data_IF_317770102726
#
_entry.id   IF_317770102726
#
_cell.length_a   1.000
_cell.length_b   1.000
_cell.length_c   1.000
_cell.angle_alpha   90.00
_cell.angle_beta   90.00
_cell.angle_gamma   90.00
#
_symmetry.space_group_name_H-M   'P 1'
#
loop_
_entity.id
_entity.type
_entity.pdbx_description
1 polymer ?
#
# COMPACT_ATOMS: atom_id res chain seq x y z
N UNK A 1 5.58 21.45 -15.65
CA UNK A 1 5.38 19.96 -15.24
C UNK A 1 3.80 20.39 -14.22
N UNK A 2 3.18 19.52 -14.59
CA UNK A 2 2.17 20.10 -14.23
C UNK A 2 2.02 18.38 -12.98
N UNK A 3 1.64 18.89 -11.42
CA UNK A 3 1.41 17.67 -10.31
C UNK A 3 -0.21 17.43 -10.83
N UNK A 4 -0.42 16.11 -10.89
CA UNK A 4 -1.61 15.14 -11.14
C UNK A 4 -2.00 15.30 -9.67
N UNK A 5 -3.67 16.06 -9.58
CA UNK A 5 -4.23 16.13 -8.18
C UNK A 5 -4.57 14.89 -7.59
N UNK A 6 -4.18 13.51 -8.03
CA UNK A 6 -5.04 12.46 -7.84
C UNK A 6 -4.18 11.47 -7.05
N UNK A 7 -3.01 11.63 -8.31
CA UNK A 7 -1.68 10.44 -7.52
C UNK A 7 -0.88 11.23 -7.58
N UNK A 8 -0.57 12.73 -7.39
CA UNK A 8 0.91 13.66 -6.92
C UNK A 8 1.69 12.97 -7.50
N UNK A 9 1.83 12.64 -9.12
CA UNK A 9 2.92 12.60 -9.91
C UNK A 9 2.93 13.45 -10.94
N UNK A 10 4.54 13.78 -11.49
CA UNK A 10 4.87 14.73 -12.25
C UNK A 10 4.26 14.68 -13.85
N UNK A 11 3.74 15.52 -14.66
CA UNK A 11 2.92 15.03 -15.81
C UNK A 11 3.73 15.86 -16.55
N UNK A 12 4.39 15.76 -17.64
CA UNK A 12 4.72 16.71 -18.77
C UNK A 12 3.88 17.12 -19.69
N UNK A 13 3.52 18.10 -19.46
CA UNK A 13 2.48 19.43 -20.14
C UNK A 13 2.74 19.03 -21.84
N UNK A 14 2.00 18.16 -22.13
CA UNK A 14 1.87 18.32 -24.02
C UNK A 14 0.41 17.98 -24.30
N UNK A 15 0.99 17.58 -25.89
CA UNK A 15 -0.42 17.64 -26.64
C UNK A 15 -1.39 16.49 -26.22
N UNK A 16 -0.67 15.33 -25.55
CA UNK A 16 -1.30 13.70 -25.74
C UNK A 16 -1.52 13.37 -23.96
N UNK A 17 -1.09 14.81 -23.13
CA UNK A 17 -1.65 14.54 -21.33
C UNK A 17 -3.04 14.88 -21.40
N UNK A 18 -3.53 13.62 -20.83
CA UNK A 18 -4.77 13.72 -20.22
C UNK A 18 -5.19 14.87 -19.42
N UNK A 19 -6.20 15.75 -19.82
CA UNK A 19 -6.55 17.33 -19.22
C UNK A 19 -8.33 17.17 -18.57
N UNK A 20 -8.29 17.69 -17.84
CA UNK A 20 -9.82 18.41 -17.65
C UNK A 20 -9.79 19.29 -17.43
N UNK A 21 -10.98 20.68 -17.43
CA UNK A 21 -11.11 21.36 -16.72
C UNK A 21 -11.62 21.77 -16.15
N UNK A 22 -12.07 22.45 -14.23
CA UNK A 22 -13.17 22.25 -13.39
C UNK A 22 -12.62 24.34 -13.27
N UNK A 23 -13.69 24.54 -12.62
CA UNK A 23 -13.62 25.87 -11.92
C UNK A 23 -12.58 26.91 -12.55
N UNK A 24 -12.22 27.02 -14.30
CA UNK A 24 -11.49 27.56 -15.09
C UNK A 24 -10.23 27.09 -14.67
N UNK A 25 -9.51 26.03 -13.61
CA UNK A 25 -8.31 25.52 -13.82
C UNK A 25 -8.42 24.48 -15.09
N UNK A 26 -7.54 24.02 -15.45
CA UNK A 26 -6.83 22.95 -16.30
C UNK A 26 -6.08 22.37 -15.46
N UNK A 27 -6.28 20.50 -14.93
CA UNK A 27 -5.80 19.58 -14.27
C UNK A 27 -5.05 18.68 -15.61
N UNK A 28 -4.04 18.01 -15.11
CA UNK A 28 -3.31 17.26 -16.32
C UNK A 28 -3.27 15.68 -15.10
N UNK A 29 -3.29 14.75 -15.96
CA UNK A 29 -3.61 13.58 -14.82
C UNK A 29 -2.62 12.52 -15.25
N UNK A 30 -1.79 11.82 -15.33
CA UNK A 30 -0.98 10.93 -15.77
C UNK A 30 -1.84 9.73 -16.35
N UNK A 31 -2.98 9.42 -16.01
CA UNK A 31 -3.31 7.80 -16.37
C UNK A 31 -4.66 8.14 -17.02
N UNK A 32 -5.88 7.49 -16.96
CA UNK A 32 -7.04 7.32 -17.84
C UNK A 32 -7.56 7.23 -16.04
N UNK A 33 -7.22 6.10 -15.27
CA UNK A 33 -7.48 6.10 -14.14
C UNK A 33 -7.59 7.08 -13.32
N UNK A 34 -6.61 8.59 -13.16
CA UNK A 34 -6.80 9.46 -12.38
C UNK A 34 -7.83 10.62 -13.18
N UNK A 35 -7.89 10.75 -14.13
CA UNK A 35 -8.94 11.34 -14.74
C UNK A 35 -10.37 11.14 -14.53
N UNK A 36 -10.64 9.95 -14.73
CA UNK A 36 -11.67 9.17 -14.00
C UNK A 36 -12.23 9.13 -12.56
N UNK A 37 -10.89 9.10 -11.87
CA UNK A 37 -11.41 9.15 -10.57
C UNK A 37 -11.40 10.59 -10.26
N UNK A 38 -10.98 11.96 -10.64
CA UNK A 38 -11.46 13.59 -10.37
C UNK A 38 -12.58 13.63 -11.41
N UNK A 39 -13.61 12.98 -12.20
CA UNK A 39 -14.80 13.13 -12.96
C UNK A 39 -15.86 12.25 -11.91
N UNK A 40 -15.49 11.48 -11.61
CA UNK A 40 -16.16 10.57 -10.61
C UNK A 40 -15.81 10.57 -9.18
N UNK A 41 -15.76 11.33 -8.39
CA UNK A 41 -15.28 11.16 -6.85
C UNK A 41 -16.10 10.23 -5.75
N UNK A 42 -17.14 10.33 -5.97
CA UNK A 42 -17.98 9.49 -5.47
C UNK A 42 -17.49 7.61 -5.19
N UNK A 43 -17.38 7.49 -6.75
CA UNK A 43 -16.93 6.15 -6.40
C UNK A 43 -15.44 5.89 -6.41
N UNK A 44 -14.61 6.62 -6.19
CA UNK A 44 -13.56 6.47 -5.92
C UNK A 44 -13.18 6.26 -4.28
N UNK A 45 -13.74 7.35 -3.97
CA UNK A 45 -14.00 6.75 -2.30
C UNK A 45 -14.56 5.47 -1.87
N UNK A 46 -16.10 5.34 -2.83
CA UNK A 46 -16.42 4.08 -2.07
C UNK A 46 -15.14 2.95 -2.29
N UNK A 47 -14.49 2.90 -3.17
CA UNK A 47 -13.42 1.98 -4.02
C UNK A 47 -12.33 2.51 -2.36
N UNK A 48 -11.78 3.10 -1.74
CA UNK A 48 -10.87 3.17 -1.19
C UNK A 48 -11.56 2.95 0.38
N UNK A 49 -12.35 3.41 0.44
CA UNK A 49 -13.19 2.74 1.62
C UNK A 49 -13.44 1.16 1.71
N UNK A 50 -13.78 0.60 0.58
CA UNK A 50 -13.89 -0.84 0.71
C UNK A 50 -12.00 -1.69 0.27
N UNK A 51 -11.31 -0.72 0.23
CA UNK A 51 -9.58 -1.34 0.14
C UNK A 51 -9.24 -0.83 1.92
N UNK A 52 -9.55 0.27 2.54
CA UNK A 52 -9.52 0.23 3.78
C UNK A 52 -10.30 -1.26 4.28
N UNK A 53 -11.34 -0.92 4.59
CA UNK A 53 -12.03 -1.67 4.96
C UNK A 53 -11.62 -3.41 5.30
N UNK A 54 -11.36 -3.64 4.14
CA UNK A 54 -10.30 -5.27 3.74
C UNK A 54 -9.17 -5.23 4.51
N UNK A 55 -8.25 -4.08 4.74
CA UNK A 55 -6.98 -3.64 5.42
C UNK A 55 -7.21 -3.89 7.02
N UNK A 56 -7.99 -3.03 7.03
CA UNK A 56 -8.46 -2.95 8.94
C UNK A 56 -8.99 -4.66 9.15
N UNK A 57 -9.45 -5.22 8.41
CA UNK A 57 -10.36 -6.56 8.78
C UNK A 57 -9.60 -7.59 8.85
N UNK A 58 -8.95 -7.62 7.85
CA UNK A 58 -7.49 -8.40 7.96
C UNK A 58 -6.38 -8.10 8.80
N UNK A 59 -6.55 -6.78 9.33
CA UNK A 59 -4.84 -6.52 10.32
C UNK A 59 -5.42 -7.04 11.98
N UNK A 60 -6.95 -6.59 11.93
CA UNK A 60 -7.11 -7.33 13.47
C UNK A 60 -6.32 -8.29 13.64
N UNK A 61 -7.37 -9.26 13.09
CA UNK A 61 -6.71 -11.02 13.27
C UNK A 61 -5.00 -11.20 12.97
N UNK A 62 -4.50 -10.58 12.43
CA UNK A 62 -2.86 -10.56 12.22
C UNK A 62 -2.87 -10.21 13.68
N UNK A 63 -2.91 -8.81 14.11
CA UNK A 63 -2.54 -8.42 15.34
C UNK A 63 -2.88 -9.11 16.77
N UNK A 64 -3.88 -9.48 16.38
CA UNK A 64 -4.72 -10.60 17.64
C UNK A 64 -3.64 -11.86 17.37
N UNK A 65 -3.28 -12.76 16.18
CA UNK A 65 -2.22 -13.69 16.53
C UNK A 65 -0.97 -13.22 16.93
N UNK A 66 -0.57 -11.73 16.94
CA UNK A 66 0.94 -11.87 17.51
C UNK A 66 0.94 -11.60 18.78
N UNK A 67 0.20 -10.55 19.40
CA UNK A 67 0.20 -10.38 20.89
C UNK A 67 -0.84 -11.40 21.67
N UNK A 68 -1.91 -12.19 21.07
CA UNK A 68 -2.17 -13.35 22.06
C UNK A 68 -1.96 -14.41 21.54
N UNK A 69 -1.15 -15.35 22.22
CA UNK A 69 -1.05 -16.52 22.27
C UNK A 69 -2.01 -18.00 21.79
N UNK A 70 -2.81 -17.18 21.00
CA UNK A 70 -4.07 -18.03 20.86
C UNK A 70 -3.64 -19.38 19.86
N UNK A 71 -2.02 -19.78 19.39
CA UNK A 71 -1.70 -20.78 18.83
C UNK A 71 -0.36 -21.11 19.20
N UNK A 72 -0.48 -22.27 20.29
CA UNK A 72 1.50 -22.60 21.33
C UNK A 72 2.13 -23.34 20.08
N UNK A 73 1.72 -23.48 18.85
CA UNK A 73 3.24 -23.64 17.68
C UNK A 73 3.35 -22.28 16.76
N UNK A 74 4.47 -22.04 16.94
CA UNK A 74 5.46 -21.19 16.52
C UNK A 74 4.96 -20.75 14.97
N UNK A 75 5.12 -22.11 14.56
CA UNK A 75 5.86 -22.18 13.12
C UNK A 75 4.16 -21.98 12.41
N UNK A 76 2.96 -22.78 12.91
CA UNK A 76 1.79 -22.12 12.49
C UNK A 76 1.58 -21.07 12.63
N UNK A 77 1.82 -20.39 13.89
CA UNK A 77 1.22 -18.74 13.31
C UNK A 77 1.83 -18.27 12.88
N UNK A 78 3.79 -18.33 12.68
CA UNK A 78 4.37 -17.60 11.48
C UNK A 78 3.50 -17.99 9.92
N UNK A 79 3.43 -18.95 9.47
CA UNK A 79 2.28 -19.89 8.18
C UNK A 79 1.64 -18.54 7.87
N UNK A 80 0.38 -18.72 9.14
CA UNK A 80 -1.25 -18.27 9.22
C UNK A 80 -1.17 -16.42 8.95
N UNK A 81 0.18 -15.99 9.58
CA UNK A 81 0.74 -14.38 9.32
C UNK A 81 1.12 -14.45 8.08
N UNK A 82 1.85 -15.07 7.60
CA UNK A 82 2.38 -14.86 6.22
C UNK A 82 0.89 -15.06 5.03
N UNK A 83 0.08 -15.97 5.49
CA UNK A 83 -0.88 -15.92 4.72
C UNK A 83 -2.48 -14.65 4.52
N UNK A 84 -2.04 -14.46 6.07
CA UNK A 84 -3.17 -13.33 6.20
C UNK A 84 -2.67 -12.13 5.82
N UNK A 85 -1.48 -11.80 5.58
CA UNK A 85 -0.67 -10.72 5.17
C UNK A 85 -0.25 -10.14 3.54
N UNK A 86 -0.19 -11.25 2.98
CA UNK A 86 -0.49 -11.88 1.63
C UNK A 86 -1.11 -10.95 1.00
N UNK A 87 -2.16 -11.10 1.06
CA UNK A 87 -4.02 -9.91 0.76
C UNK A 87 -3.66 -8.28 0.81
N UNK A 88 -2.98 -7.69 2.15
CA UNK A 88 -3.47 -7.16 2.96
C UNK A 88 -1.72 -6.38 2.26
N UNK A 89 -0.39 -6.64 1.71
CA UNK A 89 0.54 -6.80 1.10
C UNK A 89 0.46 -6.62 -0.70
N UNK A 90 -0.17 -7.12 -1.52
CA UNK A 90 -0.45 -7.36 -2.28
C UNK A 90 -1.61 -6.46 -3.48
N UNK A 91 -2.57 -7.15 -2.13
CA UNK A 91 -4.07 -6.09 -2.55
C UNK A 91 -4.35 -4.48 -2.35
N UNK A 92 -4.38 -4.49 -0.92
CA UNK A 92 -4.52 -2.82 -0.48
C UNK A 92 -2.93 -2.23 -0.44
N UNK A 93 -2.23 -2.86 -0.54
CA UNK A 93 -0.66 -2.44 -0.48
C UNK A 93 -0.40 -1.84 -2.20
N UNK A 94 -1.13 -2.61 -3.19
CA UNK A 94 -0.72 -2.77 -4.55
C UNK A 94 -0.10 -0.98 -5.02
N UNK A 95 -1.94 -0.14 -4.65
CA UNK A 95 -0.93 1.09 -5.34
C UNK A 95 0.03 2.05 -4.61
N UNK A 96 0.56 1.71 -3.39
CA UNK A 96 2.15 2.13 -3.07
C UNK A 96 3.04 1.52 -4.16
N UNK A 97 2.75 0.36 -4.65
CA UNK A 97 3.64 -0.42 -5.37
C UNK A 97 4.05 0.48 -6.32
N UNK A 98 3.29 0.46 -7.17
CA UNK A 98 2.92 1.34 -8.18
C UNK A 98 3.46 2.69 -8.49
N UNK A 99 3.18 3.25 -7.13
CA UNK A 99 3.96 5.11 -6.92
C UNK A 99 5.09 4.57 -6.68
N UNK A 100 5.79 3.38 -6.11
CA UNK A 100 6.93 3.42 -5.49
C UNK A 100 8.19 3.16 -6.94
N UNK A 101 7.34 2.30 -7.91
CA UNK A 101 8.02 2.10 -9.27
C UNK A 101 7.77 3.63 -9.96
N UNK A 102 6.90 4.21 -10.13
CA UNK A 102 7.37 5.31 -10.75
C UNK A 102 8.11 6.38 -10.77
N UNK A 103 8.21 6.34 -8.99
CA UNK A 103 9.58 7.34 -8.12
C UNK A 103 10.70 6.95 -8.69
N UNK A 104 10.90 5.40 -8.95
CA UNK A 104 11.86 4.78 -8.69
C UNK A 104 12.64 5.01 -10.29
N UNK A 105 11.60 5.03 -11.43
CA UNK A 105 11.79 5.38 -13.08
C UNK A 105 12.27 7.00 -12.47
N UNK A 106 11.51 7.43 -12.70
CA UNK A 106 11.80 8.95 -12.31
C UNK A 106 13.06 10.04 -11.32
N UNK A 107 13.47 8.69 -10.52
CA UNK A 107 14.59 9.07 -10.21
C UNK A 107 14.41 10.34 -8.67
N UNK A 108 13.00 10.46 -8.70
CA UNK A 108 12.73 11.53 -7.38
C UNK A 108 11.71 10.28 -6.65
N UNK A 109 12.15 10.41 -5.18
CA UNK A 109 11.93 10.57 -3.78
C UNK A 109 10.33 10.55 -3.14
N UNK A 110 9.46 10.06 -3.58
CA UNK A 110 7.87 9.86 -2.93
C UNK A 110 7.84 9.18 -2.16
N UNK A 111 6.26 9.45 -1.17
CA UNK A 111 5.95 8.57 -0.10
C UNK A 111 5.78 7.63 0.07
N UNK A 112 4.69 7.08 -1.15
CA UNK A 112 4.44 5.88 -2.43
C UNK A 112 6.44 4.63 -1.86
N UNK A 113 7.32 5.22 -2.46
CA UNK A 113 8.70 4.67 -2.50
C UNK A 113 8.96 4.02 -0.74
N UNK A 114 8.90 4.84 -0.21
CA UNK A 114 9.65 4.69 1.23
C UNK A 114 8.48 3.82 1.70
N UNK A 115 7.18 3.69 1.92
CA UNK A 115 6.22 2.63 2.17
C UNK A 115 6.70 1.42 1.42
N UNK A 116 6.48 1.58 0.41
CA UNK A 116 6.58 0.53 -0.63
C UNK A 116 7.94 -0.67 -0.14
N UNK A 117 9.26 0.32 -0.10
CA UNK A 117 10.29 -0.06 0.57
C UNK A 117 10.13 -1.32 1.75
N UNK A 118 9.65 0.11 2.64
CA UNK A 118 9.58 -0.77 4.00
C UNK A 118 9.02 -1.87 4.52
N UNK A 119 7.74 -1.50 4.23
CA UNK A 119 7.12 -3.00 3.83
C UNK A 119 6.83 -4.19 3.43
N UNK A 120 7.91 -3.98 2.40
CA UNK A 120 8.19 -5.23 1.24
C UNK A 120 9.36 -5.87 1.99
N UNK A 121 10.18 -4.91 2.53
CA UNK A 121 11.84 -4.91 3.31
C UNK A 121 11.09 -6.12 4.58
N UNK A 122 9.99 -5.98 5.57
CA UNK A 122 9.76 -6.73 6.53
C UNK A 122 9.10 -7.71 6.24
N UNK A 123 8.49 -7.32 5.19
CA UNK A 123 7.62 -8.95 4.83
C UNK A 123 8.88 -10.04 4.42
N UNK A 124 9.69 -9.34 3.36
CA UNK A 124 10.90 -10.41 2.66
C UNK A 124 11.50 -11.09 4.27
N UNK A 125 11.57 -9.97 4.95
CA UNK A 125 12.64 -10.64 6.16
C UNK A 125 11.39 -12.07 6.61
N UNK A 126 10.44 -11.20 7.52
CA UNK A 126 9.90 -12.09 7.38
C UNK A 126 9.30 -13.19 7.19
N UNK A 127 9.17 -13.35 5.81
CA UNK A 127 8.96 -14.90 5.01
C UNK A 127 10.40 -15.72 4.84
N UNK A 128 11.34 -14.88 5.03
CA UNK A 128 13.05 -15.50 5.05
C UNK A 128 13.49 -16.21 6.52
N UNK A 129 12.89 -15.45 7.87
CA UNK A 129 12.34 -16.06 9.12
C UNK A 129 11.49 -17.45 9.38
N UNK A 130 10.54 -17.24 8.68
CA UNK A 130 9.46 -18.72 8.63
C UNK A 130 9.92 -19.79 7.95
N UNK A 131 10.46 -19.67 6.89
CA UNK A 131 10.57 -20.62 6.08
C UNK A 131 11.87 -21.05 6.20
N UNK A 132 13.05 -20.17 6.63
CA UNK A 132 14.25 -20.89 7.18
C UNK A 132 14.86 -20.66 7.96
N UNK A 133 14.30 -21.43 9.40
CA UNK A 133 14.62 -21.16 10.88
C UNK A 133 15.69 -21.71 10.69
N UNK A 134 17.16 -20.77 11.06
CA UNK A 134 18.01 -20.83 11.12
C UNK A 134 19.21 -19.84 10.61
N UNK A 135 18.60 -19.36 9.82
CA UNK A 135 19.35 -18.02 8.66
C UNK A 135 19.64 -16.78 9.62
N UNK A 136 18.68 -16.67 10.57
CA UNK A 136 19.12 -15.49 11.74
C UNK A 136 19.08 -15.98 12.90
N UNK A 137 19.52 -14.98 13.85
CA UNK A 137 19.53 -15.80 15.35
C UNK A 137 18.33 -15.35 16.03
N UNK A 138 17.95 -14.33 14.84
CA UNK A 138 15.82 -13.73 15.87
C UNK A 138 14.93 -14.20 15.03
N UNK A 139 14.11 -15.06 15.77
CA UNK A 139 12.77 -15.71 14.92
C UNK A 139 11.70 -14.43 14.99
N UNK A 140 12.14 -13.30 15.60
CA UNK A 140 10.59 -12.01 15.17
C UNK A 140 10.60 -12.58 13.63
N UNK A 141 9.66 -12.19 14.00
CA UNK A 141 8.13 -11.86 12.68
C UNK A 141 7.50 -10.40 12.68
N UNK A 142 7.72 -9.68 11.47
CA UNK A 142 7.19 -8.58 11.32
C UNK A 142 6.21 -8.30 10.28
N UNK A 143 5.87 -9.71 9.83
CA UNK A 143 4.24 -9.42 9.15
C UNK A 143 3.21 -8.37 9.65
N UNK A 144 2.97 -8.54 10.68
CA UNK A 144 2.07 -8.02 11.86
C UNK A 144 2.41 -5.93 11.37
N UNK A 145 3.47 -5.76 11.11
CA UNK A 145 4.35 -4.30 11.50
C UNK A 145 4.03 -3.93 9.41
N UNK A 146 4.23 -4.71 8.78
CA UNK A 146 4.09 -4.62 6.90
C UNK A 146 2.26 -4.58 7.04
N UNK A 147 1.27 -5.38 7.61
CA UNK A 147 0.17 -4.66 7.84
C UNK A 147 -0.56 -3.31 8.20
N UNK A 148 0.20 -3.64 9.84
CA UNK A 148 -0.32 -2.21 10.35
C UNK A 148 0.04 -0.88 9.32
N UNK A 149 1.43 -0.54 8.71
CA UNK A 149 2.10 0.52 7.92
C UNK A 149 0.79 0.70 6.80
N UNK A 150 0.85 -0.08 6.30
CA UNK A 150 -0.07 -0.24 5.04
C UNK A 150 -1.57 0.40 5.28
N UNK A 151 -1.99 -0.41 6.48
CA UNK A 151 -3.50 -0.14 6.79
C UNK A 151 -3.66 1.04 7.09
N UNK A 152 -2.95 1.90 7.96
CA UNK A 152 -3.08 2.98 8.72
C UNK A 152 -2.83 4.01 7.63
N UNK A 153 -1.99 3.94 6.94
CA UNK A 153 -1.41 5.12 5.87
C UNK A 153 -2.99 5.01 4.74
N UNK A 154 -3.11 3.51 4.46
CA UNK A 154 -4.63 3.75 3.40
C UNK A 154 -5.80 4.59 3.98
N UNK A 155 -5.97 4.28 5.72
CA UNK A 155 -6.66 4.94 6.37
C UNK A 155 -6.43 6.40 6.46
N UNK A 156 -5.42 7.54 6.39
CA UNK A 156 -4.94 8.56 6.19
C UNK A 156 -4.93 8.86 5.14
N UNK A 157 -5.10 8.22 3.91
CA UNK A 157 -5.29 8.56 2.87
C UNK A 157 -7.18 8.69 2.45
N UNK A 158 -7.78 8.14 3.43
CA UNK A 158 -9.37 7.94 3.33
C UNK A 158 -9.53 9.48 3.51
N UNK A 159 -9.21 9.51 4.54
CA UNK A 159 -9.76 11.20 5.73
C UNK A 159 -8.98 12.36 5.05
N UNK A 160 -8.13 12.39 4.05
CA UNK A 160 -7.70 13.30 3.41
C UNK A 160 -8.96 13.89 1.82
#
# INVERSE_FOLDING_TARGET
MAKDPICGMYVEEGKHALQTTRYGTTYYFCSESCLAQFQAPEKSLARLKRLVSLGAVLTIPIAALTYLPIIPDSRINNIMMFILSLPVQFIVGFRFYRGSYDALRSRIGNMDLLIGLGTSAAWIYSTIATFVPGFFPSSGTYFETSAIIITLIQTGNLLE
#
